data_IF_980755306740
#
_entry.id   IF_980755306740
#
_cell.length_a   1.000
_cell.length_b   1.000
_cell.length_c   1.000
_cell.angle_alpha   90.00
_cell.angle_beta   90.00
_cell.angle_gamma   90.00
#
_symmetry.space_group_name_H-M   'P 1'
#
loop_
_entity.id
_entity.type
_entity.pdbx_description
1 polymer ?
#
# COMPACT_ATOMS: atom_id res chain seq x y z
N UNK A 1 48.84 46.87 29.84
CA UNK A 1 48.84 45.43 30.10
C UNK A 1 46.95 45.10 29.25
N UNK A 2 46.86 44.33 28.58
CA UNK A 2 45.86 44.17 28.19
C UNK A 2 45.38 42.67 27.68
N UNK A 3 44.47 41.95 28.88
CA UNK A 3 44.60 40.47 28.65
C UNK A 3 43.57 39.95 27.79
N UNK A 4 43.91 39.54 26.78
CA UNK A 4 43.42 38.77 25.78
C UNK A 4 43.17 37.48 25.99
N UNK A 5 41.62 37.23 26.83
CA UNK A 5 40.90 36.31 26.54
C UNK A 5 40.99 35.25 25.53
N UNK A 6 41.84 34.09 25.20
CA UNK A 6 41.41 33.51 24.15
C UNK A 6 40.04 32.45 24.39
N UNK A 7 39.10 32.77 23.98
CA UNK A 7 38.26 31.18 23.59
C UNK A 7 38.43 30.26 22.98
N UNK A 8 38.87 29.25 23.34
CA UNK A 8 38.85 28.31 22.80
C UNK A 8 37.47 27.60 22.44
N UNK A 9 37.29 27.37 20.80
CA UNK A 9 35.63 26.92 20.46
C UNK A 9 35.84 25.50 20.87
N UNK A 10 35.38 25.12 21.35
CA UNK A 10 35.33 23.48 21.54
C UNK A 10 34.87 22.86 20.71
N UNK A 11 35.00 22.56 19.55
CA UNK A 11 34.74 21.57 18.55
C UNK A 11 34.11 20.21 19.08
N UNK A 12 32.87 20.00 19.77
CA UNK A 12 32.40 18.66 19.41
C UNK A 12 31.86 18.37 17.99
N UNK A 13 33.48 17.23 17.81
CA UNK A 13 32.97 16.36 16.91
C UNK A 13 31.86 15.56 17.15
N UNK A 14 30.78 16.08 16.47
CA UNK A 14 29.82 14.85 17.06
C UNK A 14 30.02 13.82 15.63
N UNK A 15 30.97 13.20 16.39
CA UNK A 15 31.05 11.94 15.44
C UNK A 15 29.83 11.04 15.47
N UNK A 16 28.63 11.64 13.78
CA UNK A 16 27.98 10.71 13.07
C UNK A 16 28.62 9.20 13.18
N UNK A 17 28.05 8.42 13.83
CA UNK A 17 28.48 7.20 13.87
C UNK A 17 27.90 6.80 13.13
N UNK A 18 28.35 6.16 11.25
CA UNK A 18 28.04 5.82 10.30
C UNK A 18 27.18 4.71 10.51
N UNK A 19 25.43 4.72 10.07
CA UNK A 19 24.74 3.69 10.41
C UNK A 19 25.36 2.57 10.03
N UNK A 20 25.35 1.54 11.14
CA UNK A 20 25.94 0.10 10.91
C UNK A 20 25.47 -0.54 10.00
N UNK A 21 26.18 -1.05 8.50
CA UNK A 21 25.73 -1.90 7.56
C UNK A 21 24.46 -3.21 8.30
N UNK A 22 24.62 -3.18 9.47
CA UNK A 22 23.83 -4.67 9.82
C UNK A 22 22.08 -4.49 10.18
N UNK A 23 21.96 -3.22 9.85
CA UNK A 23 20.50 -3.26 9.18
C UNK A 23 19.66 -2.76 8.08
N UNK A 24 20.27 -2.69 7.22
CA UNK A 24 20.07 -3.34 5.94
C UNK A 24 20.07 -4.25 4.55
N UNK A 25 20.74 -5.64 5.40
CA UNK A 25 20.43 -7.42 5.17
C UNK A 25 18.70 -7.56 5.44
N UNK A 26 17.59 -6.74 6.01
CA UNK A 26 16.68 -7.19 6.30
C UNK A 26 15.58 -7.44 5.36
N UNK A 27 14.96 -6.55 4.88
CA UNK A 27 13.97 -6.54 3.44
C UNK A 27 14.56 -6.73 2.37
N UNK A 28 15.89 -6.26 2.21
CA UNK A 28 16.66 -6.31 0.81
C UNK A 28 16.74 -7.83 0.95
N UNK A 29 17.20 -8.57 1.14
CA UNK A 29 17.20 -10.29 1.37
C UNK A 29 15.90 -10.63 0.95
N UNK A 30 14.96 -10.52 1.39
CA UNK A 30 13.56 -11.19 0.41
C UNK A 30 13.61 -10.48 -0.33
N UNK A 31 13.22 -9.23 -0.71
CA UNK A 31 13.15 -8.57 -2.44
C UNK A 31 13.99 -9.22 -3.41
N UNK A 32 15.05 -9.18 -3.22
CA UNK A 32 16.44 -10.22 -3.80
C UNK A 32 15.96 -10.81 -3.99
N UNK A 33 15.84 -12.19 -3.16
CA UNK A 33 15.21 -13.16 -3.09
C UNK A 33 14.37 -13.69 -3.62
N UNK A 34 13.07 -13.16 -4.03
CA UNK A 34 11.70 -13.67 -3.88
C UNK A 34 11.66 -14.38 -5.08
N UNK A 35 12.69 -14.47 -5.57
CA UNK A 35 12.64 -15.28 -6.96
C UNK A 35 13.22 -16.99 -6.78
N UNK A 36 13.76 -16.79 -5.32
CA UNK A 36 14.23 -18.43 -4.84
C UNK A 36 13.39 -19.20 -3.74
N UNK A 37 12.09 -18.55 -3.46
CA UNK A 37 10.81 -18.92 -2.59
C UNK A 37 10.13 -20.19 -3.55
N UNK A 38 10.35 -21.33 -2.57
CA UNK A 38 9.58 -22.13 -3.19
C UNK A 38 7.57 -21.76 -2.85
N UNK A 39 6.61 -22.20 -3.33
CA UNK A 39 5.27 -21.81 -2.88
C UNK A 39 4.85 -21.59 -1.81
N UNK A 40 5.25 -22.52 -0.82
CA UNK A 40 5.21 -22.51 1.06
C UNK A 40 5.91 -21.23 1.49
N UNK A 41 7.28 -21.44 0.74
CA UNK A 41 8.07 -20.23 2.07
C UNK A 41 7.52 -18.72 1.06
N UNK A 42 7.50 -18.83 -0.19
CA UNK A 42 7.16 -17.21 -0.36
C UNK A 42 5.38 -17.08 0.74
N UNK A 43 4.64 -18.24 0.44
CA UNK A 43 3.37 -17.74 1.55
C UNK A 43 3.61 -17.48 2.92
N UNK A 44 4.61 -18.56 3.57
CA UNK A 44 5.03 -18.20 4.63
C UNK A 44 5.70 -17.22 5.73
N UNK A 45 7.00 -16.96 4.30
CA UNK A 45 7.55 -15.66 4.62
C UNK A 45 7.59 -14.38 4.17
N UNK A 46 6.29 -14.47 3.02
CA UNK A 46 6.23 -12.94 2.33
C UNK A 46 5.10 -12.72 2.65
N UNK A 47 3.96 -13.77 2.01
CA UNK A 47 2.53 -13.22 1.00
C UNK A 47 1.61 -13.42 2.44
N UNK A 48 1.73 -14.32 3.18
CA UNK A 48 0.68 -14.38 4.87
C UNK A 48 0.88 -13.10 5.25
N UNK A 49 1.76 -13.46 6.27
CA UNK A 49 1.97 -12.17 7.46
C UNK A 49 1.62 -10.51 6.50
N UNK A 50 2.35 -10.54 5.52
CA UNK A 50 1.85 -9.13 4.70
C UNK A 50 0.54 -8.75 4.03
N UNK A 51 -0.21 -9.59 4.04
CA UNK A 51 -1.42 -9.47 3.43
C UNK A 51 -2.29 -9.73 4.75
N UNK A 52 -2.48 -10.15 5.73
CA UNK A 52 -3.02 -10.38 7.12
C UNK A 52 -2.69 -9.11 7.87
N UNK A 53 -1.33 -8.37 8.01
CA UNK A 53 -0.82 -6.84 8.31
C UNK A 53 -1.86 -6.02 7.60
N UNK A 54 -2.17 -6.11 6.43
CA UNK A 54 -3.38 -5.22 5.53
C UNK A 54 -4.41 -5.83 5.20
N UNK A 55 -4.97 -6.52 5.74
CA UNK A 55 -6.34 -6.52 6.40
C UNK A 55 -6.69 -6.48 7.69
N UNK A 56 -5.51 -6.37 8.75
CA UNK A 56 -5.96 -5.53 10.19
C UNK A 56 -6.01 -4.26 9.93
N UNK A 57 -5.51 -3.64 8.66
CA UNK A 57 -5.54 -2.07 8.52
C UNK A 57 -7.13 -1.67 8.54
N UNK A 58 -8.11 -2.53 8.01
CA UNK A 58 -9.54 -3.18 7.52
C UNK A 58 -10.36 -2.65 8.95
N UNK A 59 -9.93 -3.71 9.88
CA UNK A 59 -10.25 -4.13 10.52
C UNK A 59 -9.79 -3.08 12.04
N UNK A 60 -9.20 -2.41 12.40
CA UNK A 60 -8.32 -1.36 13.16
C UNK A 60 -9.61 -0.39 13.29
N UNK A 61 -9.85 -0.45 14.97
CA UNK A 61 -8.74 -0.35 15.99
C UNK A 61 -8.23 -2.01 16.73
N UNK A 62 -9.46 -2.93 16.06
CA UNK A 62 -9.32 -4.38 16.23
C UNK A 62 -8.55 -5.50 14.94
N UNK A 63 -7.41 -5.55 15.61
CA UNK A 63 -6.40 -6.56 14.87
C UNK A 63 -6.57 -8.25 15.45
N UNK A 64 -5.94 -9.24 14.56
CA UNK A 64 -6.20 -10.45 14.28
C UNK A 64 -4.31 -10.50 14.75
N UNK A 65 -3.56 -11.06 15.47
CA UNK A 65 -2.59 -11.45 15.95
C UNK A 65 -1.70 -12.29 14.27
N UNK A 66 -0.51 -11.50 14.43
CA UNK A 66 -0.02 -12.05 13.14
C UNK A 66 1.68 -12.64 13.67
N UNK A 67 2.25 -13.98 13.41
CA UNK A 67 2.95 -14.69 13.94
C UNK A 67 4.17 -14.15 13.85
N UNK A 68 4.89 -14.05 14.83
CA UNK A 68 6.59 -13.39 14.69
C UNK A 68 6.46 -11.84 14.66
N UNK A 69 4.97 -11.50 14.82
CA UNK A 69 4.85 -9.88 14.26
C UNK A 69 4.31 -9.05 15.66
N UNK A 70 4.40 -8.08 16.05
CA UNK A 70 3.78 -7.52 17.27
C UNK A 70 3.20 -6.00 16.76
N UNK A 71 2.54 -5.23 17.51
CA UNK A 71 2.05 -4.53 16.70
C UNK A 71 2.81 -3.09 17.44
N UNK A 72 2.87 -2.31 16.90
CA UNK A 72 4.04 -1.20 17.26
C UNK A 72 3.77 -0.64 18.56
N UNK A 73 4.58 -0.26 19.95
CA UNK A 73 4.24 0.46 21.44
C UNK A 73 4.52 1.90 20.98
N UNK A 74 5.59 2.31 19.87
CA UNK A 74 6.24 3.51 20.10
C UNK A 74 5.35 4.31 19.12
N UNK A 75 4.53 3.51 18.30
CA UNK A 75 3.36 4.39 17.18
C UNK A 75 2.25 4.65 16.91
N UNK A 76 0.94 4.68 17.66
CA UNK A 76 -0.21 4.63 17.54
C UNK A 76 -1.01 4.30 16.04
N UNK A 77 -1.61 3.53 15.81
CA UNK A 77 -2.54 2.80 15.03
C UNK A 77 -3.47 4.69 14.22
N UNK A 78 -3.35 4.45 13.27
CA UNK A 78 -4.52 5.87 12.46
C UNK A 78 -5.87 5.05 12.16
N UNK A 79 -6.71 5.45 12.98
CA UNK A 79 -8.22 5.54 12.28
C UNK A 79 -9.51 6.28 13.11
N UNK A 80 -9.02 7.76 12.25
CA UNK A 80 -10.24 8.28 12.70
C UNK A 80 -11.86 8.25 12.37
N UNK A 81 -12.24 8.78 13.41
CA UNK A 81 -13.65 7.61 13.17
C UNK A 81 -14.53 8.63 12.53
N UNK A 82 -14.35 10.13 11.72
CA UNK A 82 -14.50 10.94 11.45
C UNK A 82 -14.37 10.57 9.23
N UNK A 83 -13.53 9.50 9.17
CA UNK A 83 -12.91 9.08 8.08
C UNK A 83 -11.45 9.78 7.98
N UNK A 84 -10.85 9.42 6.90
CA UNK A 84 -9.20 9.46 7.02
C UNK A 84 -8.35 8.31 6.46
N UNK A 85 -7.31 8.81 6.56
CA UNK A 85 -5.79 7.52 5.96
C UNK A 85 -6.39 6.91 7.23
N UNK A 86 -6.31 5.22 6.82
CA UNK A 86 -6.06 4.04 8.00
C UNK A 86 -4.85 3.46 7.94
N UNK A 87 -4.09 3.21 9.34
CA UNK A 87 -2.67 2.75 9.35
C UNK A 87 -2.71 1.85 10.41
N UNK A 88 -1.82 1.02 10.25
CA UNK A 88 -1.11 -0.12 11.59
C UNK A 88 0.36 -0.66 11.37
N UNK A 89 0.97 -0.19 12.64
CA UNK A 89 2.61 0.11 12.41
C UNK A 89 2.80 -1.72 12.88
N UNK A 90 3.57 -2.37 12.51
CA UNK A 90 4.41 -3.83 13.23
C UNK A 90 5.77 -4.06 13.34
N UNK A 91 6.06 -4.60 14.54
CA UNK A 91 7.33 -4.48 14.56
C UNK A 91 8.23 -6.18 14.69
N UNK A 92 8.91 -6.34 13.93
CA UNK A 92 9.93 -7.85 14.11
C UNK A 92 9.62 -8.14 15.45
N UNK A 93 9.04 -9.47 16.31
CA UNK A 93 9.17 -9.99 17.50
C UNK A 93 11.06 -10.12 17.83
N UNK A 94 11.90 -11.26 16.77
CA UNK A 94 13.14 -11.01 17.21
C UNK A 94 14.32 -9.96 16.88
N UNK A 95 13.58 -9.11 16.55
CA UNK A 95 14.79 -8.08 15.38
C UNK A 95 15.31 -6.77 16.59
N UNK A 96 14.44 -6.76 17.41
CA UNK A 96 14.73 -5.28 18.49
C UNK A 96 15.18 -4.30 17.83
N UNK A 97 15.81 -3.65 18.28
CA UNK A 97 16.44 -2.01 17.92
C UNK A 97 16.44 -2.11 16.46
N UNK A 98 16.97 -2.95 15.67
CA UNK A 98 17.65 -3.32 14.37
C UNK A 98 16.81 -3.98 13.99
N UNK A 99 15.50 -4.23 14.09
CA UNK A 99 14.58 -5.22 13.59
C UNK A 99 13.86 -4.68 12.31
N UNK A 100 12.72 -5.64 11.47
CA UNK A 100 12.29 -5.43 10.57
C UNK A 100 10.53 -4.64 10.79
N UNK A 101 10.54 -3.44 10.64
CA UNK A 101 8.95 -2.61 10.71
C UNK A 101 8.12 -2.64 9.17
N UNK A 102 7.36 -2.79 9.50
CA UNK A 102 5.98 -3.15 8.48
C UNK A 102 4.79 -1.89 8.53
N UNK A 103 4.37 -1.07 7.81
CA UNK A 103 3.56 -0.27 8.03
C UNK A 103 2.58 -0.43 6.89
N UNK A 104 1.41 -1.30 7.30
CA UNK A 104 0.33 -1.39 6.29
C UNK A 104 -0.94 -0.23 6.79
N UNK A 105 -1.17 0.26 4.95
CA UNK A 105 -2.38 1.01 5.18
C UNK A 105 -4.01 0.52 4.12
N UNK A 106 -4.35 0.94 4.63
CA UNK A 106 -5.87 0.23 4.49
C UNK A 106 -6.28 1.36 3.22
N UNK A 107 -6.79 0.09 2.44
CA UNK A 107 -7.75 0.40 1.33
C UNK A 107 -9.21 0.72 1.17
N UNK A 108 -10.08 0.60 0.72
CA UNK A 108 -11.39 1.28 0.52
C UNK A 108 -12.09 0.16 1.34
N UNK A 109 -12.65 0.56 2.71
CA UNK A 109 -13.95 0.24 3.07
C UNK A 109 -15.04 -0.24 2.43
N UNK A 110 -15.50 -1.44 2.62
CA UNK A 110 -16.44 -1.67 1.38
C UNK A 110 -17.69 -1.93 2.32
N UNK A 111 -19.32 -0.99 2.30
CA UNK A 111 -19.90 -0.90 2.96
C UNK A 111 -20.48 0.72 3.10
N UNK A 112 -21.75 0.38 3.56
CA UNK A 112 -22.48 2.33 3.68
C UNK A 112 -22.19 2.71 5.50
N UNK A 113 -20.71 2.89 5.03
CA UNK A 113 -19.92 3.65 6.13
C UNK A 113 -19.50 5.20 6.00
N UNK A 114 -19.17 6.08 7.05
CA UNK A 114 -18.50 7.24 6.81
C UNK A 114 -17.08 6.86 6.37
N UNK A 115 -16.05 5.87 6.73
CA UNK A 115 -14.76 5.13 6.19
C UNK A 115 -15.03 4.97 4.74
N UNK A 116 -15.95 4.46 4.11
CA UNK A 116 -16.30 4.08 3.27
C UNK A 116 -16.50 5.34 2.30
N UNK A 117 -17.54 6.29 2.71
CA UNK A 117 -17.62 7.43 1.71
C UNK A 117 -15.88 7.95 1.59
N UNK A 118 -15.41 7.98 2.63
CA UNK A 118 -13.82 8.63 2.56
C UNK A 118 -13.04 8.22 1.99
N UNK A 119 -13.16 6.59 2.02
CA UNK A 119 -11.87 6.17 1.13
C UNK A 119 -12.54 6.17 -0.17
N UNK A 120 -13.76 6.34 -0.74
CA UNK A 120 -13.95 6.44 -2.08
C UNK A 120 -13.87 7.76 -2.77
N UNK A 121 -13.83 9.08 -2.09
CA UNK A 121 -13.55 10.29 -2.19
C UNK A 121 -12.07 10.43 -2.11
N UNK A 122 -11.36 10.08 -1.30
CA UNK A 122 -9.80 9.98 -1.38
C UNK A 122 -9.36 9.08 -2.12
N UNK A 123 -9.41 8.20 -2.91
CA UNK A 123 -9.43 7.32 -4.23
C UNK A 123 -9.75 8.05 -5.41
N UNK A 124 -10.65 8.50 -5.11
CA UNK A 124 -10.83 9.63 -7.22
C UNK A 124 -9.75 10.61 -6.62
N UNK A 125 -9.68 11.53 -5.69
CA UNK A 125 -8.69 12.49 -5.60
C UNK A 125 -7.38 11.76 -5.86
N UNK A 126 -7.11 10.61 -5.01
CA UNK A 126 -5.96 10.42 -5.58
C UNK A 126 -5.36 9.92 -7.11
N UNK A 127 -6.05 9.21 -7.64
CA UNK A 127 -6.09 8.40 -9.10
C UNK A 127 -6.35 9.61 -10.22
N UNK A 128 -7.24 10.80 -9.62
CA UNK A 128 -7.96 11.44 -10.91
C UNK A 128 -7.00 12.36 -11.45
N UNK A 129 -6.98 12.78 -12.64
CA UNK A 129 -6.29 13.81 -13.14
C UNK A 129 -6.98 15.28 -12.78
N UNK A 130 -5.67 16.46 -12.38
CA UNK A 130 -6.09 18.11 -12.68
C UNK A 130 -6.91 17.92 -14.30
N UNK A 131 -7.98 18.49 -13.68
CA UNK A 131 -8.99 18.44 -15.56
C UNK A 131 -9.30 16.62 -16.62
N UNK A 132 -9.16 16.29 -15.27
CA UNK A 132 -9.91 14.32 -16.91
C UNK A 132 -11.49 14.69 -16.47
N UNK A 133 -11.98 14.19 -17.48
CA UNK A 133 -13.30 14.33 -17.71
C UNK A 133 -14.18 13.93 -16.34
N UNK A 134 -15.07 15.10 -16.00
CA UNK A 134 -15.81 14.94 -15.02
C UNK A 134 -17.02 14.20 -14.62
N UNK A 135 -16.06 12.58 -14.98
CA UNK A 135 -16.79 11.87 -13.72
C UNK A 135 -17.13 12.73 -12.38
N UNK A 136 -18.01 13.43 -12.26
CA UNK A 136 -17.82 14.25 -11.05
C UNK A 136 -18.04 13.33 -9.72
N UNK A 137 -17.25 13.92 -9.04
CA UNK A 137 -17.14 12.97 -7.67
C UNK A 137 -18.63 12.99 -7.18
N UNK A 138 -18.91 12.01 -6.66
CA UNK A 138 -20.91 12.26 -6.28
C UNK A 138 -21.36 13.28 -5.79
N UNK A 139 -21.71 14.37 -6.33
CA UNK A 139 -21.96 15.83 -6.03
C UNK A 139 -22.85 15.76 -4.81
N UNK A 140 -22.27 15.87 -3.61
CA UNK A 140 -22.58 16.30 -2.48
C UNK A 140 -21.95 15.10 -1.26
N UNK A 141 -21.69 13.77 -1.95
CA UNK A 141 -21.07 12.86 -0.73
C UNK A 141 -19.81 13.71 -0.28
N UNK A 142 -18.75 13.92 -0.87
CA UNK A 142 -17.53 14.35 -0.35
C UNK A 142 -17.66 15.58 -0.38
N UNK A 143 -18.34 16.51 0.02
CA UNK A 143 -18.63 17.70 0.46
C UNK A 143 -18.84 18.20 1.94
N UNK A 144 -19.01 16.93 2.35
CA UNK A 144 -19.29 16.60 3.98
C UNK A 144 -17.03 16.35 4.67
N UNK A 145 -16.44 16.05 4.06
CA UNK A 145 -15.29 15.50 4.53
C UNK A 145 -14.31 17.16 4.04
N UNK A 146 -13.67 17.50 4.78
CA UNK A 146 -12.64 18.47 4.69
C UNK A 146 -11.48 18.05 3.84
N UNK A 147 -10.74 18.84 3.28
CA UNK A 147 -9.41 18.42 2.62
C UNK A 147 -8.49 17.73 2.88
N UNK A 148 -8.27 18.04 4.73
CA UNK A 148 -7.56 17.34 5.57
C UNK A 148 -7.70 15.80 5.73
N UNK A 149 -9.03 15.46 5.92
CA UNK A 149 -9.56 14.31 6.08
C UNK A 149 -9.09 13.18 4.52
N UNK A 150 -9.61 14.29 3.75
CA UNK A 150 -9.59 13.60 1.89
C UNK A 150 -7.41 13.42 2.01
N UNK A 151 -6.80 14.03 2.35
CA UNK A 151 -5.28 14.07 1.81
C UNK A 151 -4.90 12.86 2.51
N UNK A 152 -4.79 11.77 1.90
CA UNK A 152 -4.44 10.44 2.10
C UNK A 152 -2.89 10.42 1.76
N UNK A 153 -2.35 10.79 1.23
CA UNK A 153 -1.45 11.07 0.80
C UNK A 153 -0.42 11.99 1.64
N UNK A 154 -0.93 12.86 1.82
CA UNK A 154 0.13 13.46 2.93
C UNK A 154 -0.08 13.25 4.15
N UNK A 155 -1.21 12.14 4.82
CA UNK A 155 -1.72 12.12 6.14
C UNK A 155 -0.69 10.93 6.25
N UNK A 156 -0.39 9.70 5.36
CA UNK A 156 0.44 8.81 4.99
C UNK A 156 1.80 8.80 4.74
N UNK A 157 2.53 10.20 3.72
CA UNK A 157 3.29 10.66 4.50
C UNK A 157 3.99 11.22 5.82
N UNK A 158 3.46 12.11 6.19
CA UNK A 158 3.59 12.24 7.34
C UNK A 158 3.72 10.90 8.92
N UNK A 159 2.51 10.18 8.32
CA UNK A 159 2.65 8.82 9.54
C UNK A 159 3.68 7.97 9.37
N UNK A 160 4.46 7.90 8.43
CA UNK A 160 5.64 7.22 7.79
C UNK A 160 6.65 7.68 8.32
N UNK A 161 6.65 9.45 8.06
CA UNK A 161 8.02 9.80 8.44
C UNK A 161 7.97 9.77 10.17
N UNK A 162 6.57 9.82 11.61
CA UNK A 162 6.88 9.17 12.13
C UNK A 162 7.08 7.86 12.74
N UNK A 163 7.33 7.42 11.76
CA UNK A 163 7.96 5.52 11.87
C UNK A 163 9.12 5.59 11.79
N UNK A 164 9.57 6.63 10.66
CA UNK A 164 10.86 6.43 10.44
C UNK A 164 11.92 7.45 11.34
N UNK A 165 11.33 7.97 12.25
CA UNK A 165 11.81 8.58 13.30
C UNK A 165 11.47 7.79 14.80
N UNK A 166 10.40 6.79 14.87
CA UNK A 166 10.34 6.37 15.97
C UNK A 166 11.22 4.74 15.84
N UNK A 167 11.79 4.43 14.96
CA UNK A 167 12.89 3.19 14.24
C UNK A 167 13.63 3.74 13.67
N UNK A 168 14.96 4.35 14.29
CA UNK A 168 16.04 5.23 12.82
C UNK A 168 17.06 3.89 12.38
N UNK A 169 16.63 3.07 12.94
CA UNK A 169 18.05 1.76 12.87
C UNK A 169 17.36 0.71 11.82
N UNK A 170 15.80 0.45 11.71
CA UNK A 170 15.03 -0.53 11.29
C UNK A 170 15.07 0.28 9.86
N UNK A 171 14.95 -1.97 9.49
CA UNK A 171 14.20 -1.81 8.06
C UNK A 171 12.92 -2.02 7.88
N UNK A 172 12.56 -0.91 7.27
CA UNK A 172 11.40 -0.35 6.71
C UNK A 172 10.42 -1.01 5.33
N UNK A 173 9.20 -1.56 5.47
CA UNK A 173 8.82 -1.86 4.32
C UNK A 173 7.16 -1.17 4.55
N UNK A 174 6.93 -1.21 3.60
CA UNK A 174 4.94 -0.33 3.14
C UNK A 174 4.55 -1.42 2.22
N UNK A 175 3.44 -1.48 3.15
CA UNK A 175 2.30 -2.28 2.38
C UNK A 175 1.31 -2.31 2.42
N UNK A 176 -0.16 -2.76 1.46
CA UNK A 176 -1.43 -2.46 1.71
C UNK A 176 -2.18 -3.25 0.75
N UNK A 177 -3.55 -3.15 0.66
CA UNK A 177 -4.07 -3.50 -0.20
C UNK A 177 -5.19 -2.59 -1.18
N UNK A 178 -5.09 -2.57 -2.15
CA UNK A 178 -5.90 -2.00 -2.99
C UNK A 178 -5.60 -0.55 -3.15
N UNK A 179 -6.28 0.42 -2.57
CA UNK A 179 -6.15 1.95 -2.56
C UNK A 179 -4.84 1.80 -1.88
N UNK A 180 -4.41 1.39 -0.41
CA UNK A 180 -3.67 1.29 0.65
C UNK A 180 -2.27 0.67 0.03
N UNK A 181 -2.52 0.00 -1.15
CA UNK A 181 -1.37 -0.71 -2.18
C UNK A 181 -0.40 0.32 -2.59
N UNK A 182 -1.39 0.95 -3.52
CA UNK A 182 -1.01 1.98 -4.31
C UNK A 182 -0.61 3.76 -3.77
N UNK A 183 -1.08 3.32 -2.40
CA UNK A 183 -1.10 5.17 -1.36
C UNK A 183 0.67 4.13 -0.96
N UNK A 184 1.17 3.02 -0.76
CA UNK A 184 2.59 2.31 -0.23
C UNK A 184 3.47 3.11 -0.91
N UNK A 185 3.13 2.60 -2.56
CA UNK A 185 3.96 2.96 -3.96
C UNK A 185 4.34 4.58 -3.72
N UNK A 186 2.83 5.52 -4.02
CA UNK A 186 3.26 6.85 -3.23
C UNK A 186 4.50 7.31 -2.33
N UNK A 187 3.72 6.90 -1.35
CA UNK A 187 4.49 7.21 -0.05
C UNK A 187 6.01 6.83 -0.15
N UNK A 188 6.19 5.93 -0.57
CA UNK A 188 7.88 5.52 -0.70
C UNK A 188 8.45 6.23 -1.75
N UNK A 189 7.86 6.55 -3.03
CA UNK A 189 8.07 7.76 -3.84
C UNK A 189 8.37 9.07 -3.28
N UNK A 190 7.69 9.50 -2.24
CA UNK A 190 7.45 10.70 -1.83
C UNK A 190 8.79 11.15 -0.97
N UNK A 191 9.29 10.09 -0.11
CA UNK A 191 10.39 10.23 0.85
C UNK A 191 11.49 9.89 0.08
N UNK A 192 11.80 9.12 -1.00
CA UNK A 192 12.71 9.34 -1.58
C UNK A 192 14.52 9.40 -1.04
N UNK A 193 14.44 8.35 -0.09
CA UNK A 193 15.43 7.92 1.10
C UNK A 193 16.63 7.14 0.19
N UNK A 194 17.75 6.73 0.29
CA UNK A 194 18.82 5.92 0.36
C UNK A 194 18.71 4.97 1.38
N UNK A 195 19.21 4.03 1.47
CA UNK A 195 18.04 3.25 0.47
C UNK A 195 16.53 3.72 0.32
N UNK A 196 15.90 3.02 -0.75
CA UNK A 196 14.42 3.23 -1.05
C UNK A 196 13.77 2.66 0.25
N UNK A 197 12.56 3.06 0.41
CA UNK A 197 11.67 1.88 1.13
C UNK A 197 11.25 0.93 -0.16
N UNK A 198 11.37 0.54 0.47
CA UNK A 198 10.21 -1.11 -0.34
C UNK A 198 8.91 -1.27 -0.32
N UNK A 199 8.27 -1.89 -1.51
CA UNK A 199 7.16 -2.05 -1.09
C UNK A 199 6.17 -3.37 -1.79
N UNK A 200 6.29 -3.84 -1.02
CA UNK A 200 5.09 -5.68 -0.95
C UNK A 200 3.52 -4.73 -1.02
N UNK A 201 2.74 -4.82 -1.92
CA UNK A 201 1.63 -4.31 -1.73
C UNK A 201 0.42 -5.53 -3.05
N UNK A 202 -0.67 -5.68 -2.47
CA UNK A 202 -1.95 -6.21 -2.88
C UNK A 202 -3.15 -5.51 -3.82
N UNK A 203 -2.71 -6.38 -5.20
CA UNK A 203 -4.05 -5.68 -5.94
C UNK A 203 -4.29 -3.95 -6.03
N UNK A 204 -2.80 -3.62 -6.15
CA UNK A 204 -2.82 -2.24 -6.58
C UNK A 204 -3.21 -1.64 -7.53
N UNK A 205 -4.29 -0.39 -7.60
CA UNK A 205 -4.60 0.53 -8.66
C UNK A 205 -3.31 0.69 -9.59
N UNK A 206 -2.94 1.28 -10.66
CA UNK A 206 -1.49 1.89 -11.22
C UNK A 206 -1.45 3.04 -10.95
N UNK A 207 0.14 3.67 -10.44
CA UNK A 207 0.51 4.34 -10.10
C UNK A 207 0.97 5.64 -11.00
N UNK A 208 1.19 5.43 -11.82
CA UNK A 208 2.31 6.09 -12.57
C UNK A 208 1.64 7.50 -13.07
N UNK A 209 0.64 7.50 -13.15
CA UNK A 209 0.01 8.61 -13.35
C UNK A 209 -0.34 9.66 -11.70
N UNK A 210 -0.65 8.83 -11.13
CA UNK A 210 -0.30 9.45 -9.79
C UNK A 210 0.68 10.47 -8.94
N UNK A 211 1.59 9.58 -9.58
CA UNK A 211 3.02 9.83 -9.40
C UNK A 211 3.85 11.21 -10.32
N UNK A 212 3.41 11.06 -11.84
CA UNK A 212 3.14 12.77 -12.42
C UNK A 212 2.90 13.29 -12.04
N UNK A 213 1.16 13.19 -11.58
CA UNK A 213 0.60 14.28 -11.42
C UNK A 213 0.86 15.08 -10.04
N UNK A 214 1.75 14.24 -8.91
CA UNK A 214 2.42 14.39 -7.68
C UNK A 214 4.03 15.14 -7.71
N UNK A 215 4.11 15.03 -9.62
CA UNK A 215 5.86 15.31 -9.22
C UNK A 215 6.82 14.43 -8.99
N UNK A 216 6.13 13.48 -8.53
CA UNK A 216 7.42 12.48 -8.07
C UNK A 216 8.30 11.23 -9.08
N UNK A 217 8.93 10.72 -8.95
CA UNK A 217 9.95 10.01 -9.28
C UNK A 217 10.56 8.66 -8.98
N UNK A 218 10.49 7.70 -9.46
CA UNK A 218 11.25 6.52 -8.67
C UNK A 218 12.22 6.60 -9.89
N UNK A 219 13.14 6.14 -9.57
CA UNK A 219 14.63 5.66 -10.15
C UNK A 219 14.62 3.87 -10.60
N UNK A 220 14.97 3.65 -11.73
CA UNK A 220 15.46 2.09 -11.96
C UNK A 220 15.74 1.14 -10.49
N UNK A 221 16.32 1.78 -9.65
CA UNK A 221 16.21 0.60 -8.48
C UNK A 221 15.56 0.85 -7.19
N UNK A 222 15.13 1.71 -6.99
CA UNK A 222 13.71 1.83 -6.53
C UNK A 222 12.84 1.66 -6.97
N UNK A 223 12.46 1.02 -8.25
CA UNK A 223 11.28 0.33 -8.99
C UNK A 223 11.55 -1.18 -8.95
N UNK A 224 12.64 -1.47 -8.55
CA UNK A 224 12.60 -2.88 -8.26
C UNK A 224 12.60 -3.19 -7.00
N UNK A 225 12.09 -2.17 -6.37
CA UNK A 225 11.67 -2.82 -4.88
C UNK A 225 10.32 -2.59 -4.43
N UNK A 226 9.62 -2.33 -5.65
CA UNK A 226 8.34 -1.94 -6.09
C UNK A 226 7.52 -3.70 -6.67
N UNK A 227 6.76 -4.48 -5.26
CA UNK A 227 6.45 -5.93 -5.78
C UNK A 227 4.76 -5.18 -5.49
N UNK A 228 3.95 -5.74 -6.32
CA UNK A 228 2.47 -5.94 -6.70
C UNK A 228 2.00 -7.54 -6.65
N UNK A 229 1.47 -7.82 -5.81
CA UNK A 229 0.78 -9.30 -5.83
C UNK A 229 -0.73 -9.39 -6.28
N UNK A 230 -1.14 -9.90 -7.03
CA UNK A 230 -2.14 -10.17 -7.53
C UNK A 230 -2.83 -11.59 -8.35
N UNK A 231 -4.31 -11.10 -7.99
CA UNK A 231 -4.92 -12.82 -9.58
C UNK A 231 -5.04 -11.71 -10.66
N UNK A 232 -4.90 -12.82 -11.83
CA UNK A 232 -4.08 -12.77 -12.77
C UNK A 232 -5.56 -11.73 -13.26
N UNK A 233 -6.65 -12.15 -12.96
CA UNK A 233 -8.33 -11.34 -13.00
C UNK A 233 -8.54 -10.37 -12.51
N UNK A 234 -7.66 -10.02 -11.56
CA UNK A 234 -8.02 -8.41 -10.75
C UNK A 234 -8.52 -7.88 -11.63
N UNK A 235 -10.01 -6.97 -11.67
CA UNK A 235 -10.00 -6.04 -12.51
C UNK A 235 -9.25 -4.86 -12.27
N UNK A 236 -8.79 -4.47 -11.48
CA UNK A 236 -8.35 -3.16 -11.24
C UNK A 236 -6.92 -3.36 -11.47
N UNK A 237 -6.01 -4.28 -11.01
CA UNK A 237 -5.08 -4.21 -11.77
C UNK A 237 -5.11 -4.60 -13.20
N UNK A 238 -5.73 -4.65 -13.63
CA UNK A 238 -6.03 -5.47 -15.17
C UNK A 238 -6.26 -4.10 -15.84
N UNK A 239 -7.19 -3.55 -15.76
CA UNK A 239 -7.62 -1.89 -15.92
C UNK A 239 -6.55 -0.79 -16.57
N UNK A 240 -5.90 -0.79 -15.55
CA UNK A 240 -4.64 -0.06 -15.07
C UNK A 240 -3.14 -0.42 -15.49
N UNK A 241 -3.23 -1.61 -16.20
CA UNK A 241 -1.70 -2.37 -16.45
C UNK A 241 -1.07 -1.38 -17.04
N UNK A 242 -1.18 -0.76 -17.75
CA UNK A 242 -0.12 0.24 -18.29
C UNK A 242 -0.03 1.60 -17.53
N UNK A 243 -0.52 1.54 -16.52
CA UNK A 243 0.12 2.34 -15.29
C UNK A 243 0.62 1.69 -14.20
N UNK A 244 0.87 0.53 -14.10
CA UNK A 244 1.51 -0.18 -13.16
C UNK A 244 3.09 0.19 -13.47
N UNK A 245 4.23 -0.38 -12.30
CA UNK A 245 5.36 -0.18 -11.99
C UNK A 245 5.92 -1.38 -11.23
N UNK A 246 7.29 -1.65 -11.23
CA UNK A 246 8.18 -2.58 -10.75
C UNK A 246 7.65 -3.64 -11.18
N UNK A 247 7.69 -4.91 -9.98
CA UNK A 247 7.61 -6.13 -10.39
C UNK A 247 6.19 -6.93 -9.83
N UNK A 248 5.51 -7.14 -11.62
CA UNK A 248 4.24 -7.69 -10.89
C UNK A 248 4.23 -9.46 -10.71
N UNK A 249 3.53 -9.73 -9.71
CA UNK A 249 3.91 -11.58 -9.36
C UNK A 249 2.03 -11.82 -9.30
N UNK A 250 1.73 -12.40 -10.62
CA UNK A 250 0.40 -12.78 -10.33
C UNK A 250 -0.11 -14.75 -10.21
N UNK A 251 -1.11 -14.35 -9.34
CA UNK A 251 -1.39 -15.52 -9.10
C UNK A 251 -2.49 -16.52 -10.44
N UNK A 252 -1.88 -17.52 -10.92
CA UNK A 252 -2.56 -17.94 -11.92
C UNK A 252 -4.30 -18.89 -11.78
N UNK A 253 -4.78 -17.95 -11.66
CA UNK A 253 -6.15 -18.58 -10.99
C UNK A 253 -7.45 -19.01 -12.89
N UNK A 254 -8.15 -19.44 -12.53
CA UNK A 254 -9.07 -19.72 -14.00
C UNK A 254 -9.73 -19.01 -13.92
N UNK A 255 -10.18 -18.26 -15.16
CA UNK A 255 -10.57 -17.56 -15.70
C UNK A 255 -12.22 -17.69 -14.98
N UNK A 256 -12.97 -17.10 -14.25
CA UNK A 256 -14.29 -16.94 -14.39
C UNK A 256 -15.14 -15.78 -15.52
N UNK A 257 -16.69 -16.68 -15.20
CA UNK A 257 -16.93 -16.32 -16.69
C UNK A 257 -17.71 -15.25 -16.57
N UNK A 258 -17.81 -14.55 -15.24
CA UNK A 258 -18.17 -12.72 -14.77
C UNK A 258 -17.12 -12.00 -15.00
N UNK A 259 -15.63 -12.61 -14.93
CA UNK A 259 -14.62 -11.61 -14.93
C UNK A 259 -14.38 -11.58 -16.93
N UNK A 260 -14.58 -13.14 -17.62
CA UNK A 260 -14.41 -13.05 -18.86
C UNK A 260 -15.64 -11.58 -19.30
N UNK A 261 -16.79 -11.51 -19.25
CA UNK A 261 -17.93 -10.90 -19.67
C UNK A 261 -17.43 -9.51 -19.22
N UNK A 262 -17.06 -8.93 -18.04
CA UNK A 262 -16.70 -8.03 -17.53
C UNK A 262 -15.98 -7.30 -18.83
N UNK A 263 -14.78 -7.88 -18.81
CA UNK A 263 -13.55 -7.38 -20.08
C UNK A 263 -13.84 -7.56 -21.59
N UNK A 264 -15.16 -8.38 -21.90
CA UNK A 264 -15.37 -8.34 -23.08
C UNK A 264 -16.32 -6.92 -23.32
N UNK A 265 -17.05 -6.49 -22.11
CA UNK A 265 -18.06 -5.63 -22.22
C UNK A 265 -17.31 -4.01 -22.70
N UNK A 266 -18.11 -3.67 -24.08
CA UNK A 266 -17.57 -2.10 -24.45
C UNK A 266 -17.47 -0.88 -23.68
N UNK A 267 -18.24 -0.96 -21.95
CA UNK A 267 -17.88 -0.02 -21.29
C UNK A 267 -16.86 0.04 -20.79
N UNK A 268 -15.93 1.05 -21.38
CA UNK A 268 -14.51 1.07 -21.12
C UNK A 268 -14.16 2.14 -20.01
N UNK A 269 -14.73 1.87 -18.65
CA UNK A 269 -14.88 2.50 -17.27
C UNK A 269 -15.07 1.90 -16.26
N UNK A 270 -14.29 0.64 -16.29
CA UNK A 270 -14.25 -0.22 -15.01
C UNK A 270 -12.92 -0.18 -14.74
N UNK A 271 -12.18 0.00 -13.81
CA UNK A 271 -11.03 0.11 -13.45
C UNK A 271 -10.50 1.22 -12.18
N UNK A 272 -10.70 2.37 -12.05
CA UNK A 272 -11.02 3.04 -10.84
C UNK A 272 -12.12 3.33 -9.58
N UNK A 273 -12.97 4.10 -10.51
CA UNK A 273 -13.45 4.52 -9.75
C UNK A 273 -15.90 4.14 -9.93
N UNK A 274 -15.86 3.43 -11.15
CA UNK A 274 -17.03 3.26 -11.08
C UNK A 274 -17.56 1.49 -11.13
N UNK A 275 -16.58 1.30 -10.65
CA UNK A 275 -16.74 -0.30 -10.25
C UNK A 275 -17.16 -0.36 -8.87
N UNK A 276 -16.14 0.41 -8.21
CA UNK A 276 -16.20 0.28 -6.80
C UNK A 276 -17.23 1.36 -6.18
N UNK A 277 -17.83 2.42 -6.66
CA UNK A 277 -19.25 3.15 -6.38
C UNK A 277 -20.48 2.12 -6.50
N UNK A 278 -20.20 1.04 -7.82
CA UNK A 278 -21.84 0.33 -7.70
C UNK A 278 -21.52 -0.18 -6.30
N UNK A 279 -20.31 -0.92 -5.22
CA UNK A 279 -20.89 -2.05 -4.66
C UNK A 279 -21.57 -1.23 -3.32
N UNK A 280 -21.54 0.29 -3.22
CA UNK A 280 -22.06 1.11 -2.08
C UNK A 280 -23.18 1.72 -2.72
N UNK A 281 -24.33 1.46 -3.95
CA UNK A 281 -25.41 1.65 -4.62
C UNK A 281 -25.89 0.32 -4.80
N UNK A 282 -25.55 -0.97 -4.54
CA UNK A 282 -26.00 -2.56 -4.62
C UNK A 282 -26.22 -2.78 -3.42
N UNK A 283 -27.72 -2.84 -3.03
CA UNK A 283 -28.03 -3.32 -1.68
C UNK A 283 -28.10 -4.62 -1.60
N UNK A 284 -28.00 -5.40 -2.59
CA UNK A 284 -28.12 -7.09 -2.76
C UNK A 284 -27.17 -7.84 -3.81
N UNK A 285 -26.09 -8.46 -3.74
CA UNK A 285 -25.60 -9.15 -4.48
C UNK A 285 -26.30 -9.95 -5.89
N UNK A 286 -27.18 -9.97 -5.52
CA UNK A 286 -28.42 -10.03 -6.90
C UNK A 286 -28.37 -9.37 -7.95
N UNK A 287 -28.27 -8.06 -7.50
CA UNK A 287 -28.37 -6.90 -8.71
C UNK A 287 -26.90 -6.71 -9.17
N UNK A 288 -25.64 -7.76 -8.67
CA UNK A 288 -24.62 -7.31 -9.43
C UNK A 288 -24.50 -7.79 -10.64
N UNK A 289 -23.78 -6.60 -11.36
CA UNK A 289 -23.36 -6.72 -13.32
C UNK A 289 -21.99 -8.09 -12.48
N UNK A 290 -21.40 -8.66 -13.89
CA UNK A 290 -20.66 -9.18 -13.95
C UNK A 290 -19.10 -8.84 -13.90
N UNK A 291 -19.30 -7.42 -13.79
CA UNK A 291 -18.21 -6.76 -13.52
C UNK A 291 -17.82 -6.89 -11.87
N UNK A 292 -18.91 -6.55 -11.15
CA UNK A 292 -18.86 -6.64 -9.72
C UNK A 292 -18.86 -8.03 -8.85
N UNK A 293 -19.07 -8.77 -9.82
CA UNK A 293 -18.76 -10.11 -9.58
C UNK A 293 -17.80 -10.39 -9.40
N UNK A 294 -16.65 -10.16 -10.75
CA UNK A 294 -15.42 -10.52 -11.05
C UNK A 294 -14.58 -9.72 -9.54
N UNK A 295 -14.73 -8.22 -9.66
CA UNK A 295 -14.40 -7.68 -8.68
C UNK A 295 -14.44 -7.93 -6.92
N UNK A 296 -15.37 -8.43 -7.14
CA UNK A 296 -15.52 -9.17 -5.78
C UNK A 296 -14.66 -10.32 -5.42
N UNK A 297 -14.92 -11.04 -6.73
CA UNK A 297 -14.00 -12.23 -6.67
C UNK A 297 -12.39 -12.68 -6.79
N UNK A 298 -11.93 -11.61 -7.42
CA UNK A 298 -10.50 -11.41 -7.50
C UNK A 298 -9.87 -10.14 -7.11
N UNK A 299 -10.37 -9.38 -6.60
CA UNK A 299 -9.75 -7.96 -5.71
C UNK A 299 -9.99 -8.02 -4.66
N UNK A 300 -11.17 -8.28 -3.80
CA UNK A 300 -11.36 -8.37 -2.48
C UNK A 300 -10.78 -9.14 -1.64
N UNK A 301 -9.85 -8.59 -0.75
CA UNK A 301 -9.25 -9.13 0.13
C UNK A 301 -9.35 -10.28 0.65
N UNK A 302 -10.51 -10.95 1.17
CA UNK A 302 -10.70 -12.43 1.53
C UNK A 302 -10.24 -13.02 0.01
N UNK A 303 -10.49 -12.85 -0.65
CA UNK A 303 -10.18 -13.77 -1.69
C UNK A 303 -9.21 -13.78 -1.99
N UNK A 304 -8.10 -12.58 -1.90
CA UNK A 304 -6.37 -12.53 -2.15
C UNK A 304 -6.14 -13.27 -1.00
N UNK A 305 -6.29 -13.14 0.13
CA UNK A 305 -6.00 -14.43 1.56
C UNK A 305 -5.98 -15.64 1.04
N UNK A 306 -7.32 -15.52 0.61
CA UNK A 306 -7.56 -17.20 0.45
C UNK A 306 -7.04 -17.78 -0.58
N UNK A 307 -6.32 -17.24 -1.94
CA UNK A 307 -5.25 -17.37 -2.91
C UNK A 307 -4.61 -17.62 -2.57
N UNK A 308 -3.61 -16.92 -1.65
CA UNK A 308 -2.18 -17.03 -0.96
C UNK A 308 -2.41 -18.38 -0.23
N UNK A 309 -3.79 -18.43 0.43
CA UNK A 309 -3.45 -19.78 1.61
C UNK A 309 -3.19 -21.14 0.70
N UNK A 310 -3.67 -21.29 -0.17
CA UNK A 310 -3.48 -22.54 -1.36
C UNK A 310 -1.95 -22.63 -1.49
N UNK A 311 -1.09 -21.69 -1.08
CA UNK A 311 0.21 -21.97 -1.20
C UNK A 311 1.15 -22.10 -2.88
N UNK A 312 0.45 -21.45 -4.10
CA UNK A 312 0.60 -21.47 -5.07
C UNK A 312 1.82 -20.50 -5.24
N UNK A 313 2.87 -20.80 -5.78
CA UNK A 313 3.92 -19.05 -6.06
C UNK A 313 3.46 -18.34 -7.20
N UNK A 314 2.90 -17.15 -6.98
CA UNK A 314 2.42 -16.43 -8.55
C UNK A 314 3.83 -16.73 -8.91
N UNK A 315 3.41 -16.19 -10.41
CA UNK A 315 3.98 -15.89 -11.47
C UNK A 315 4.77 -14.40 -11.71
N UNK A 316 5.69 -14.11 -11.59
CA UNK A 316 6.31 -12.20 -11.65
C UNK A 316 6.77 -12.04 -12.97
N UNK A 317 6.83 -10.77 -13.08
CA UNK A 317 7.34 -10.61 -14.61
C UNK A 317 7.94 -8.83 -14.46
N UNK A 318 8.88 -8.07 -14.23
CA UNK A 318 8.39 -6.68 -14.21
C UNK A 318 8.03 -6.23 -15.73
N UNK A 319 7.41 -4.78 -15.34
CA UNK A 319 6.82 -4.09 -15.82
C UNK A 319 7.86 -2.54 -16.50
N UNK A 320 7.77 -2.34 -17.66
CA UNK A 320 8.75 -0.75 -18.34
C UNK A 320 7.81 -0.02 -18.15
#
# INVERSE_FOLDING_TARGET
MVLTKLLLPILLLLIQTAPSEAGQDGWDKIITGLAEFDGPAFRDEVAEPLVQMSANAYRCPEVIDVPRWILSSKVALVAPAGGGMHAVVYEEESGGAQGRIVVAFRGIQIGATTDCDADMCADELLWTLPGGDNCSLPLGTCDKFDEATLDYFSQAVEYTRKVIAAYPSASLLLTGHSLGAGLAVLVSAALSTHPAIPVIGFSSAGTRNALKVRNLTLDADHQKRIIIIADQWDEIMRTSWDQQLGLLCFYQTALDSNCKKCFESPSCIFGTVSSRRRLVEIESVTDADDCMLCFLKTHYLANVMNTIQKGTRPVCEYVA
#
